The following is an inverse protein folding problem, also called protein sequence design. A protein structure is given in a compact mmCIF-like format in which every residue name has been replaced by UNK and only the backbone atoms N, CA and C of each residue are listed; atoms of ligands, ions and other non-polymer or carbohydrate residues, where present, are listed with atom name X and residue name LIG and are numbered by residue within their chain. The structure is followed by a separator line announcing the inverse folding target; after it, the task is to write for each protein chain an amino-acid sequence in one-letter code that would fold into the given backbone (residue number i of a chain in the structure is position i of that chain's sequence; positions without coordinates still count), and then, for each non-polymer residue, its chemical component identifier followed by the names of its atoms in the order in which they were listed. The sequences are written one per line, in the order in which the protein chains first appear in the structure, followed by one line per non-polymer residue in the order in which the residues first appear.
data_IF_908224760091
#
_entry.id   IF_908224760091
#
_cell.length_a   1.000
_cell.length_b   1.000
_cell.length_c   1.000
_cell.angle_alpha   90.00
_cell.angle_beta   90.00
_cell.angle_gamma   90.00
#
_symmetry.space_group_name_H-M   'P 1'
#
loop_
_entity.id
_entity.type
_entity.pdbx_description
1 polymer ?
#
# COMPACT_ATOMS: atom_id res chain seq x y z
N UNK A 1 21.24 -8.59 -11.62
CA UNK A 1 19.90 -7.88 -11.86
C UNK A 1 19.50 -7.33 -11.15
N UNK A 2 18.66 -6.31 -10.56
CA UNK A 2 17.92 -5.38 -9.46
C UNK A 2 16.89 -5.49 -9.64
N UNK A 3 15.54 -6.02 -8.76
CA UNK A 3 14.10 -6.52 -8.89
C UNK A 3 13.67 -5.64 -7.43
N UNK A 4 12.48 -4.67 -7.53
CA UNK A 4 11.63 -3.71 -6.88
C UNK A 4 10.19 -4.58 -6.91
N UNK A 5 10.18 -4.80 -5.35
CA UNK A 5 8.77 -5.42 -5.44
C UNK A 5 7.85 -3.95 -4.97
N UNK A 6 6.57 -4.18 -5.71
CA UNK A 6 5.64 -3.51 -5.60
C UNK A 6 4.46 -4.45 -4.64
N UNK A 7 3.47 -4.36 -3.60
CA UNK A 7 2.90 -4.73 -3.23
C UNK A 7 1.24 -3.90 -3.80
N UNK A 8 0.24 -4.65 -3.58
CA UNK A 8 -1.37 -4.32 -4.09
C UNK A 8 -1.53 -3.17 -3.00
N UNK A 9 -1.31 -2.80 -1.65
CA UNK A 9 -1.62 -1.80 -1.26
C UNK A 9 -0.62 -0.53 -1.21
N UNK A 10 0.65 -0.90 -2.46
CA UNK A 10 1.84 0.07 -2.33
C UNK A 10 1.51 0.44 -4.16
N UNK A 11 0.24 0.87 -4.53
CA UNK A 11 -0.04 1.59 -6.12
C UNK A 11 0.62 3.03 -5.77
N UNK A 12 1.54 3.90 -6.08
CA UNK A 12 2.17 4.80 -5.72
C UNK A 12 2.37 5.58 -6.70
N UNK A 13 2.12 6.83 -7.17
CA UNK A 13 2.85 7.75 -8.39
C UNK A 13 3.80 6.70 -8.69
N UNK A 14 4.18 6.59 -10.48
CA UNK A 14 5.79 6.26 -10.67
C UNK A 14 6.50 7.28 -10.68
N UNK A 15 6.22 8.58 -10.27
CA UNK A 15 7.44 9.48 -10.13
C UNK A 15 8.03 8.52 -8.42
N UNK A 16 7.84 8.07 -7.89
CA UNK A 16 8.44 7.34 -6.72
C UNK A 16 9.54 6.23 -6.85
N UNK A 17 9.12 5.87 -8.35
CA UNK A 17 10.19 5.31 -9.01
C UNK A 17 10.94 4.98 -10.12
N UNK A 18 10.80 6.28 -10.00
CA UNK A 18 12.09 7.01 -10.97
C UNK A 18 13.50 6.94 -10.98
N UNK A 19 14.01 6.41 -9.59
CA UNK A 19 15.21 6.15 -9.43
C UNK A 19 15.83 4.37 -9.66
N UNK A 20 14.59 4.09 -9.66
CA UNK A 20 14.60 2.34 -9.39
C UNK A 20 14.59 2.18 -10.97
N UNK A 21 14.67 2.87 -12.50
CA UNK A 21 14.47 2.81 -13.78
C UNK A 21 15.59 1.40 -13.99
N UNK A 22 16.72 0.87 -13.55
CA UNK A 22 17.38 -0.02 -13.80
C UNK A 22 16.83 -1.28 -13.44
N UNK A 23 15.68 -1.31 -12.06
CA UNK A 23 15.25 -2.47 -11.51
C UNK A 23 14.22 -2.81 -12.52
N UNK A 24 13.76 -4.64 -12.35
CA UNK A 24 12.90 -5.29 -12.61
C UNK A 24 11.81 -5.16 -11.48
N UNK A 25 10.20 -4.62 -12.01
CA UNK A 25 9.42 -4.53 -10.83
C UNK A 25 8.98 -5.55 -10.97
N UNK A 26 8.43 -5.85 -9.91
CA UNK A 26 7.78 -7.80 -9.44
C UNK A 26 6.43 -7.35 -8.33
N UNK A 27 5.26 -7.84 -8.78
CA UNK A 27 3.81 -7.84 -8.68
C UNK A 27 3.82 -9.10 -8.51
N UNK A 28 2.92 -9.36 -7.95
CA UNK A 28 2.13 -10.59 -8.26
C UNK A 28 0.94 -10.44 -7.13
N UNK A 29 -0.04 -11.33 -7.66
CA UNK A 29 -1.67 -11.35 -7.33
C UNK A 29 -1.43 -12.48 -6.66
N UNK A 30 -2.20 -12.72 -5.00
CA UNK A 30 -1.65 -13.50 -4.49
C UNK A 30 -3.23 -13.97 -3.27
N UNK A 31 -2.99 -15.26 -3.25
CA UNK A 31 -4.51 -16.22 -2.56
C UNK A 31 -4.23 -15.82 -1.34
N UNK A 32 -2.85 -16.14 -0.99
CA UNK A 32 -2.72 -16.19 0.81
C UNK A 32 -2.87 -14.54 1.35
N UNK A 33 -2.25 -13.72 0.95
CA UNK A 33 -2.71 -11.73 1.19
C UNK A 33 -3.97 -11.79 0.86
N UNK A 34 -5.11 -12.56 0.22
CA UNK A 34 -6.62 -12.62 -0.56
C UNK A 34 -7.27 -13.07 0.88
N UNK A 35 -7.29 -13.98 1.53
CA UNK A 35 -7.65 -15.26 2.35
C UNK A 35 -7.32 -15.34 4.08
N UNK A 36 -6.06 -14.61 4.18
CA UNK A 36 -5.69 -14.26 5.98
C UNK A 36 -6.75 -13.97 6.89
N UNK A 37 -7.91 -12.97 5.99
CA UNK A 37 -8.94 -12.74 6.93
C UNK A 37 -9.80 -12.72 5.74
N UNK A 38 -11.02 -13.17 6.06
CA UNK A 38 -12.60 -12.72 5.20
C UNK A 38 -12.90 -11.76 4.54
N UNK A 39 -11.79 -11.04 4.06
CA UNK A 39 -11.75 -9.79 3.34
C UNK A 39 -13.53 -9.41 2.11
N UNK A 40 -14.40 -9.09 2.28
CA UNK A 40 -15.16 -8.76 1.59
C UNK A 40 -14.73 -8.83 -0.08
N UNK A 41 -15.79 -9.49 -0.59
CA UNK A 41 -15.17 -9.53 -2.35
C UNK A 41 -15.18 -8.50 -3.15
N UNK A 42 -15.57 -7.00 -2.77
CA UNK A 42 -15.56 -5.96 -3.58
C UNK A 42 -14.22 -5.49 -3.34
N UNK A 43 -13.78 -5.59 -1.88
CA UNK A 43 -12.15 -5.22 -1.36
C UNK A 43 -11.04 -6.38 -2.20
N UNK A 44 -11.06 -7.59 -2.29
CA UNK A 44 -10.60 -8.37 -3.10
C UNK A 44 -10.37 -7.61 -4.81
N UNK A 45 -11.90 -7.54 -5.00
CA UNK A 45 -12.19 -7.14 -6.68
C UNK A 45 -11.12 -5.59 -6.67
N UNK A 46 -11.81 -4.70 -5.64
CA UNK A 46 -10.33 -3.73 -5.87
C UNK A 46 -8.81 -3.59 -6.12
N UNK A 47 -8.60 -4.19 -4.71
CA UNK A 47 -6.92 -4.36 -4.98
C UNK A 47 -6.50 -5.51 -6.42
N UNK A 48 -7.20 -6.48 -6.90
CA UNK A 48 -6.66 -7.21 -7.91
C UNK A 48 -6.96 -6.20 -8.86
N UNK A 49 -8.25 -5.66 -9.37
CA UNK A 49 -8.29 -4.75 -10.41
C UNK A 49 -7.49 -3.23 -10.87
N UNK A 50 -7.28 -2.93 -9.24
CA UNK A 50 -6.09 -1.74 -9.36
C UNK A 50 -4.62 -2.13 -9.91
N UNK A 51 -4.34 -3.47 -9.20
CA UNK A 51 -2.87 -3.69 -9.34
C UNK A 51 -2.79 -4.50 -10.76
N UNK A 52 -3.77 -4.87 -11.75
CA UNK A 52 -3.96 -4.87 -13.02
C UNK A 52 -3.62 -3.84 -13.40
N UNK A 53 -3.98 -2.40 -13.19
CA UNK A 53 -4.63 -0.92 -14.04
C UNK A 53 -3.04 -0.77 -14.04
N UNK A 54 -2.45 -0.46 -12.38
CA UNK A 54 -1.09 -0.39 -12.12
C UNK A 54 -0.16 -0.62 -12.98
N UNK A 55 0.21 -2.27 -12.70
CA UNK A 55 0.89 -3.00 -14.29
C UNK A 55 0.77 -2.01 -15.41
N UNK A 56 -0.29 -1.85 -15.82
CA UNK A 56 -0.72 -1.03 -17.35
C UNK A 56 -0.44 0.27 -17.69
N UNK A 57 -0.16 0.55 -16.23
CA UNK A 57 0.63 2.01 -16.19
C UNK A 57 1.80 2.09 -16.62
N UNK A 58 2.31 1.08 -15.38
CA UNK A 58 4.03 0.71 -15.41
C UNK A 58 4.55 0.60 -16.83
N UNK A 59 3.87 -0.28 -17.48
CA UNK A 59 3.92 -1.01 -18.97
C UNK A 59 4.09 0.04 -20.00
N UNK A 60 2.89 0.98 -19.86
CA UNK A 60 3.03 2.15 -20.46
C UNK A 60 3.87 3.19 -20.66
N UNK A 61 4.93 3.37 -19.44
CA UNK A 61 5.68 4.23 -19.51
C UNK A 61 7.28 3.64 -19.23
N UNK A 62 7.14 2.56 -19.84
CA UNK A 62 8.57 1.70 -20.70
C UNK A 62 9.24 1.11 -18.93
N UNK A 63 8.45 0.98 -17.96
CA UNK A 63 9.08 0.16 -16.70
C UNK A 63 9.19 -1.24 -17.58
N UNK A 64 10.04 -2.00 -17.02
CA UNK A 64 10.35 -3.57 -17.09
C UNK A 64 9.85 -4.18 -15.51
N UNK A 65 8.70 -5.06 -15.97
CA UNK A 65 7.74 -5.71 -15.04
C UNK A 65 7.35 -6.83 -15.21
N UNK A 66 7.49 -7.89 -14.44
CA UNK A 66 7.68 -9.12 -13.55
C UNK A 66 6.02 -9.37 -13.15
N UNK A 67 4.66 -9.53 -13.88
CA UNK A 67 3.21 -9.84 -13.07
C UNK A 67 3.50 -10.91 -12.96
N UNK A 68 2.60 -11.18 -11.94
CA UNK A 68 1.87 -12.82 -11.92
C UNK A 68 0.56 -12.96 -11.59
N UNK A 69 -0.34 -13.03 -12.35
CA UNK A 69 -2.11 -12.59 -12.56
C UNK A 69 -2.31 -14.13 -11.87
N UNK A 70 -3.81 -13.77 -11.93
CA UNK A 70 -4.55 -15.47 -11.40
C UNK A 70 -4.55 -16.07 -12.44
N UNK A 71 -3.89 -17.54 -12.27
CA UNK A 71 -2.92 -18.25 -13.10
C UNK A 71 -3.31 -19.89 -12.02
N UNK A 72 -3.20 -20.72 -12.51
CA UNK A 72 -2.60 -22.06 -12.26
C UNK A 72 -1.65 -21.84 -11.17
N UNK A 73 -0.76 -20.38 -10.51
CA UNK A 73 0.41 -20.56 -9.74
C UNK A 73 -0.95 -19.54 -8.86
N UNK A 74 -1.71 -19.31 -8.72
CA UNK A 74 -2.24 -18.00 -7.80
C UNK A 74 -2.57 -18.69 -6.93
N UNK A 75 -2.58 -19.88 -6.38
CA UNK A 75 -2.08 -20.20 -4.94
C UNK A 75 -1.13 -20.89 -4.37
N UNK A 76 0.02 -20.63 -5.04
CA UNK A 76 1.07 -20.32 -4.55
C UNK A 76 1.95 -19.55 -3.82
N UNK A 77 2.30 -19.39 -2.47
CA UNK A 77 2.42 -18.33 -1.33
C UNK A 77 3.51 -17.13 -2.66
N UNK A 78 3.00 -16.23 -2.14
CA UNK A 78 3.84 -14.87 -2.82
C UNK A 78 5.24 -15.51 -2.12
N UNK A 79 5.63 -16.24 -0.84
CA UNK A 79 7.27 -16.36 -0.83
C UNK A 79 7.92 -17.07 -2.33
N UNK A 80 7.20 -18.15 -2.53
CA UNK A 80 7.68 -19.17 -3.37
C UNK A 80 7.65 -18.75 -4.76
N UNK A 81 6.88 -18.01 -5.33
CA UNK A 81 6.64 -17.48 -6.40
C UNK A 81 7.65 -16.06 -6.48
N UNK A 82 8.35 -15.20 -5.76
CA UNK A 82 9.17 -14.40 -5.23
C UNK A 82 10.69 -15.27 -5.72
N UNK A 83 10.91 -16.04 -4.72
CA UNK A 83 12.04 -17.09 -4.43
C UNK A 83 12.42 -17.54 -5.79
N UNK A 84 11.42 -18.38 -6.74
CA UNK A 84 11.36 -18.36 -8.01
C UNK A 84 11.87 -17.57 -9.02
N UNK A 85 11.75 -16.36 -8.85
CA UNK A 85 12.04 -15.18 -9.86
C UNK A 85 12.98 -14.86 -9.31
N UNK A 86 13.82 -14.52 -8.15
CA UNK A 86 14.77 -14.39 -7.82
C UNK A 86 16.05 -15.15 -8.47
N UNK A 87 15.67 -16.77 -8.55
CA UNK A 87 16.43 -17.56 -8.67
C UNK A 87 16.73 -17.54 -10.71
N UNK A 88 15.37 -17.71 -10.88
CA UNK A 88 15.07 -17.30 -12.44
C UNK A 88 15.45 -16.59 -13.72
N UNK A 89 15.57 -15.03 -12.62
CA UNK A 89 16.68 -14.11 -13.10
C UNK A 89 17.58 -13.72 -12.42
N UNK A 90 18.37 -14.87 -11.46
CA UNK A 90 19.24 -13.84 -10.97
C UNK A 90 19.86 -12.93 -10.58
N UNK A 91 18.99 -12.35 -9.47
CA UNK A 91 18.81 -11.28 -9.26
C UNK A 91 20.10 -11.07 -8.17
N UNK A 92 20.42 -10.01 -7.97
CA UNK A 92 21.03 -9.69 -6.54
C UNK A 92 21.05 -8.97 -5.48
N UNK A 93 19.53 -7.74 -6.04
CA UNK A 93 19.53 -6.97 -5.21
C UNK A 93 18.10 -7.00 -5.11
N UNK A 94 17.35 -6.68 -4.45
CA UNK A 94 15.92 -6.86 -4.15
C UNK A 94 15.76 -5.17 -3.32
N UNK A 95 15.00 -4.47 -3.81
CA UNK A 95 14.62 -2.96 -3.11
C UNK A 95 12.63 -3.21 -2.91
N UNK A 96 12.23 -2.61 -2.04
CA UNK A 96 10.89 -2.60 -1.48
C UNK A 96 10.43 -1.35 -1.14
N UNK A 97 9.48 -0.86 -0.57
CA UNK A 97 9.56 0.19 0.81
C UNK A 97 8.67 -0.27 1.71
N UNK A 98 9.13 0.12 2.80
CA UNK A 98 8.81 -0.08 3.84
C UNK A 98 7.31 -1.16 3.60
N UNK A 99 7.42 -2.33 4.22
CA UNK A 99 5.92 -2.74 4.25
C UNK A 99 4.95 -2.77 6.03
N UNK A 100 3.63 -2.49 5.44
CA UNK A 100 3.06 -2.01 6.75
C UNK A 100 2.34 -2.78 7.53
N UNK A 101 2.31 -4.36 6.78
CA UNK A 101 2.18 -5.12 7.35
C UNK A 101 2.96 -6.30 7.81
N UNK A 102 3.11 -6.75 9.38
CA UNK A 102 4.12 -6.71 9.83
C UNK A 102 4.46 -8.37 9.91
N UNK A 103 3.56 -8.95 9.69
CA UNK A 103 3.22 -10.19 9.47
C UNK A 103 4.13 -11.05 8.19
N UNK A 104 3.42 -9.80 6.91
CA UNK A 104 4.14 -10.05 5.57
C UNK A 104 5.53 -9.65 5.73
N UNK A 105 6.01 -8.56 5.81
CA UNK A 105 7.28 -8.07 6.59
C UNK A 105 8.25 -9.24 6.95
N UNK A 106 7.64 -9.97 8.07
CA UNK A 106 8.56 -10.66 8.21
C UNK A 106 8.86 -12.01 7.40
N UNK A 107 8.02 -12.76 6.57
CA UNK A 107 7.86 -13.37 5.95
C UNK A 107 8.67 -13.05 4.41
N UNK A 108 8.74 -11.39 4.21
CA UNK A 108 9.68 -11.02 3.28
C UNK A 108 11.18 -11.16 3.21
N UNK A 109 11.50 -10.40 4.59
CA UNK A 109 12.74 -10.24 5.37
C UNK A 109 13.56 -11.69 5.21
N UNK A 110 12.65 -12.48 5.88
CA UNK A 110 12.99 -13.96 6.53
C UNK A 110 13.65 -14.77 5.45
N UNK A 111 12.80 -14.74 4.15
CA UNK A 111 13.09 -15.22 2.73
C UNK A 111 14.58 -14.87 2.49
N UNK A 112 14.37 -13.24 1.87
CA UNK A 112 15.33 -12.26 1.36
C UNK A 112 16.77 -12.96 2.72
N UNK A 113 16.88 -12.83 3.64
CA UNK A 113 17.92 -13.13 4.50
C UNK A 113 18.17 -14.96 4.61
N UNK A 114 17.42 -15.87 4.40
CA UNK A 114 17.65 -17.26 3.74
C UNK A 114 18.86 -17.37 2.80
N UNK A 115 17.98 -17.00 2.13
CA UNK A 115 19.12 -16.66 0.50
C UNK A 115 19.88 -15.85 0.27
N UNK A 116 20.67 -14.93 1.42
CA UNK A 116 21.79 -13.91 2.04
C UNK A 116 21.20 -13.14 0.40
N UNK A 117 20.17 -12.52 0.58
CA UNK A 117 19.85 -11.18 -0.34
C UNK A 117 20.35 -10.01 -0.05
N UNK A 118 21.03 -9.17 -0.97
CA UNK A 118 21.62 -8.15 -0.47
C UNK A 118 19.94 -7.15 -0.92
N UNK A 119 19.73 -6.24 0.10
CA UNK A 119 18.17 -6.03 0.46
C UNK A 119 18.09 -4.28 0.85
N UNK A 120 17.29 -3.23 -0.17
CA UNK A 120 17.49 -2.34 0.00
C UNK A 120 15.82 -1.56 0.35
N UNK A 121 15.64 -1.67 1.76
CA UNK A 121 14.53 -1.02 1.93
C UNK A 121 14.55 0.54 2.26
N UNK A 122 13.14 0.87 1.44
CA UNK A 122 12.74 2.59 1.23
C UNK A 122 11.84 3.04 2.00
N UNK A 123 12.11 3.99 2.66
CA UNK A 123 10.73 4.58 3.55
C UNK A 123 9.93 5.04 2.54
N UNK A 124 8.15 4.49 3.11
CA UNK A 124 7.08 4.32 2.67
C UNK A 124 6.68 5.69 2.25
N UNK A 125 6.42 6.40 1.10
CA UNK A 125 5.40 7.52 0.67
C UNK A 125 3.50 7.43 1.45
N UNK A 126 3.69 6.39 1.72
CA UNK A 126 1.88 5.85 2.14
C UNK A 126 1.88 6.71 3.78
N UNK A 127 2.95 7.51 4.42
CA UNK A 127 3.11 8.29 5.47
C UNK A 127 3.80 9.80 5.31
N UNK A 128 2.68 10.61 6.15
CA UNK A 128 3.77 11.64 6.36
C UNK A 128 4.94 11.87 7.25
N UNK A 129 4.85 10.61 8.25
CA UNK A 129 5.76 10.81 9.03
C UNK A 129 6.58 8.88 9.13
N UNK A 130 7.86 8.82 9.60
CA UNK A 130 8.69 7.74 9.57
C UNK A 130 8.41 7.05 10.78
N UNK A 131 8.80 5.62 10.47
CA UNK A 131 9.01 4.54 11.53
C UNK A 131 10.15 5.07 12.99
N UNK A 132 11.13 5.83 12.16
CA UNK A 132 12.12 6.33 13.34
C UNK A 132 11.29 7.49 14.29
N UNK A 133 10.63 8.71 13.25
CA UNK A 133 10.13 9.68 14.29
C UNK A 133 8.66 9.53 14.89
N UNK A 134 8.21 8.12 14.88
CA UNK A 134 6.96 7.94 15.55
C UNK A 134 7.80 7.05 16.97
N UNK A 135 8.53 6.36 16.39
CA UNK A 135 9.94 5.83 17.46
C UNK A 135 10.14 6.82 18.45
N UNK A 136 10.72 7.66 18.38
CA UNK A 136 11.53 8.45 18.80
C UNK A 136 10.36 9.37 19.91
N UNK A 137 8.64 9.66 19.41
CA UNK A 137 7.57 9.94 19.94
C UNK A 137 7.70 9.39 21.02
N UNK A 138 7.67 7.56 20.80
CA UNK A 138 7.26 6.90 21.88
C UNK A 138 8.36 6.87 23.10
N UNK A 139 9.54 7.11 22.36
CA UNK A 139 10.67 7.19 23.79
C UNK A 139 10.45 8.57 25.15
N UNK A 140 10.40 9.52 24.22
CA UNK A 140 10.40 10.70 25.50
C UNK A 140 8.74 10.53 25.94
N UNK A 141 8.07 9.73 25.60
CA UNK A 141 6.73 9.78 26.92
C UNK A 141 6.29 8.70 27.29
N UNK A 142 6.44 8.47 28.88
CA UNK A 142 5.70 7.28 29.41
C UNK A 142 4.20 6.80 28.97
N UNK A 143 3.24 7.27 28.90
CA UNK A 143 2.01 7.64 28.06
C UNK A 143 1.64 8.07 26.83
N UNK A 144 1.72 7.39 25.73
CA UNK A 144 2.22 7.97 24.12
C UNK A 144 0.60 8.30 24.42
N UNK A 145 0.47 9.78 23.48
CA UNK A 145 -1.26 10.40 23.78
C UNK A 145 -1.22 10.66 22.12
N UNK A 146 -1.82 10.42 21.09
CA UNK A 146 -2.18 10.33 19.62
C UNK A 146 -2.48 12.21 19.23
N UNK A 147 -3.10 12.84 20.46
CA UNK A 147 -3.56 14.41 20.17
C UNK A 147 -1.88 15.03 20.41
N UNK A 148 -1.28 14.84 20.99
CA UNK A 148 0.49 15.43 21.17
C UNK A 148 0.93 15.08 20.28
N UNK A 149 0.98 13.86 19.17
CA UNK A 149 2.00 13.30 18.37
C UNK A 149 1.01 14.16 17.17
N UNK A 150 0.13 13.51 16.68
CA UNK A 150 -0.76 14.59 15.62
C UNK A 150 -0.07 16.37 16.08
N UNK A 151 -0.24 17.12 17.25
CA UNK A 151 -0.02 18.60 17.37
C UNK A 151 1.86 18.89 17.03
N UNK A 152 2.40 17.84 17.44
CA UNK A 152 4.04 17.72 16.89
C UNK A 152 4.34 17.69 15.16
N UNK A 153 3.54 16.70 14.88
CA UNK A 153 3.68 16.43 13.44
C UNK A 153 2.98 17.55 12.78
N UNK A 154 2.34 18.15 13.07
CA UNK A 154 1.08 19.25 12.04
C UNK A 154 2.27 20.31 12.26
N UNK A 155 2.62 20.85 13.69
CA UNK A 155 3.47 21.84 13.68
C UNK A 155 5.06 21.99 12.70
N UNK A 156 5.65 20.51 13.29
CA UNK A 156 6.65 20.07 11.96
C UNK A 156 6.70 20.44 10.68
N UNK A 157 5.39 19.97 9.98
CA UNK A 157 4.73 19.61 8.67
C UNK A 157 4.38 21.35 7.95
N UNK A 158 3.97 22.15 8.92
CA UNK A 158 3.64 23.12 8.80
C UNK A 158 2.45 22.80 8.02
N UNK A 159 1.44 21.78 8.69
CA UNK A 159 -0.12 21.53 7.88
C UNK A 159 -1.21 21.99 8.69
N UNK A 160 -1.74 23.39 8.03
CA UNK A 160 -3.11 23.91 8.57
C UNK A 160 -2.50 24.58 9.65
N UNK A 161 -1.54 25.43 9.75
CA UNK A 161 -0.41 26.60 10.49
C UNK A 161 -0.92 27.86 9.73
N UNK A 162 -0.86 28.54 10.82
CA UNK A 162 -1.14 30.52 10.79
C UNK A 162 0.67 30.92 10.57
N UNK A 163 1.12 31.93 10.23
CA UNK A 163 2.29 32.69 10.06
C UNK A 163 2.85 33.00 11.48
N UNK A 164 2.06 32.61 12.50
CA UNK A 164 2.33 32.69 14.05
C UNK A 164 2.80 31.97 14.44
N UNK A 165 2.49 30.40 14.16
CA UNK A 165 2.57 28.86 14.38
C UNK A 165 1.48 28.36 14.81
N UNK A 166 0.60 28.89 14.98
CA UNK A 166 -0.54 28.33 15.72
C UNK A 166 -1.65 27.84 14.46
N UNK A 167 -2.60 26.98 14.99
CA UNK A 167 -3.34 26.25 14.55
C UNK A 167 -4.40 27.09 13.47
N UNK A 168 -4.94 27.03 12.27
CA UNK A 168 -6.01 27.56 11.72
C UNK A 168 -7.11 27.79 12.19
N UNK A 169 -8.28 28.66 12.61
CA UNK A 169 -9.18 28.20 13.50
C UNK A 169 -8.84 27.97 15.16
N UNK A 170 -7.77 28.27 15.48
CA UNK A 170 -7.50 28.73 16.65
C UNK A 170 -7.81 26.73 17.36
N UNK A 171 -7.79 26.05 16.74
CA UNK A 171 -8.43 24.95 17.19
C UNK A 171 -7.17 23.49 16.23
N UNK A 172 -6.94 22.81 17.41
CA UNK A 172 -6.06 21.58 16.71
C UNK A 172 -7.03 20.57 16.27
N UNK A 173 -8.54 20.05 16.86
CA UNK A 173 -8.80 19.33 16.05
C UNK A 173 -10.39 20.01 16.03
N UNK A 174 -11.51 19.55 15.16
CA UNK A 174 -12.71 19.46 14.67
C UNK A 174 -13.53 18.19 15.10
N UNK A 175 -13.01 17.37 15.94
CA UNK A 175 -14.14 16.31 16.24
C UNK A 175 -15.09 16.13 17.05
N UNK A 176 -15.12 17.42 17.52
CA UNK A 176 -16.48 17.42 18.39
C UNK A 176 -17.44 17.74 17.68
N UNK A 177 -17.32 17.93 16.16
CA UNK A 177 -18.64 18.26 14.88
C UNK A 177 -18.89 17.28 14.67
N UNK A 178 -17.86 16.20 14.24
CA UNK A 178 -18.04 14.97 13.69
C UNK A 178 -19.54 14.09 14.00
N UNK A 179 -19.93 14.38 15.59
CA UNK A 179 -21.08 13.53 15.87
C UNK A 179 -22.09 14.06 15.49
N UNK A 180 -22.28 15.24 15.58
CA UNK A 180 -23.21 16.32 15.41
C UNK A 180 -24.09 16.38 13.97
N UNK A 181 -25.54 16.38 14.19
CA UNK A 181 -26.46 16.08 12.91
C UNK A 181 -25.85 17.22 11.97
N UNK A 182 -25.94 16.69 10.39
CA UNK A 182 -26.23 17.69 9.28
C UNK A 182 -26.64 18.80 9.40
N UNK A 183 -26.50 19.91 8.64
CA UNK A 183 -27.30 21.63 8.37
C UNK A 183 -28.10 20.68 7.31
N UNK A 184 -29.33 21.25 7.90
CA UNK A 184 -30.44 21.10 7.14
C UNK A 184 -30.24 21.62 5.54
N UNK A 185 -29.14 22.76 5.41
CA UNK A 185 -29.10 23.89 4.33
C UNK A 185 -27.95 23.01 3.90
N UNK A 186 -26.88 22.04 3.98
CA UNK A 186 -26.06 21.46 3.57
C UNK A 186 -26.05 20.84 2.46
N UNK A 187 -25.55 21.42 1.35
CA UNK A 187 -25.29 20.95 -0.10
C UNK A 187 -24.62 19.64 -0.01
N UNK A 188 -25.59 18.53 -0.32
CA UNK A 188 -24.17 17.20 -0.24
C UNK A 188 -23.91 17.01 -1.73
N UNK A 189 -22.66 16.58 -1.76
CA UNK A 189 -21.81 16.99 -3.11
C UNK A 189 -22.29 15.55 -4.09
N UNK A 190 -22.33 15.60 -5.24
CA UNK A 190 -22.74 14.42 -6.41
C UNK A 190 -21.51 13.56 -6.24
N UNK A 191 -22.05 12.22 -5.97
CA UNK A 191 -21.10 10.73 -5.86
C UNK A 191 -20.99 10.74 -7.46
N UNK A 192 -19.07 11.27 -8.18
CA UNK A 192 -18.96 11.48 -9.37
C UNK A 192 -18.99 9.79 -9.82
N UNK A 193 -19.90 9.13 -10.82
CA UNK A 193 -20.45 7.86 -11.50
C UNK A 193 -18.95 7.13 -12.10
N UNK A 194 -18.44 6.29 -11.71
CA UNK A 194 -16.84 5.70 -11.91
C UNK A 194 -17.47 4.83 -12.81
N UNK A 195 -16.94 4.07 -13.99
CA UNK A 195 -16.52 3.26 -14.85
C UNK A 195 -16.39 2.14 -14.76
N UNK A 196 -16.52 0.88 -14.28
CA UNK A 196 -15.41 -0.22 -14.44
C UNK A 196 -14.81 -0.41 -15.27
N UNK A 197 -13.46 -0.68 -15.02
CA UNK A 197 -12.70 -1.13 -15.80
C UNK A 197 -12.73 -2.76 -16.84
N UNK A 198 -12.06 -2.96 -17.56
CA UNK A 198 -11.66 -4.38 -18.41
C UNK A 198 -11.90 -5.15 -17.65
N UNK A 199 -10.30 -4.96 -16.26
CA UNK A 199 -9.43 -5.44 -15.35
C UNK A 199 -11.29 -6.28 -14.37
N UNK A 200 -11.84 -5.28 -13.87
CA UNK A 200 -12.81 -5.39 -13.24
C UNK A 200 -13.94 -5.85 -13.58
N UNK A 201 -14.06 -5.93 -14.93
CA UNK A 201 -15.30 -7.08 -15.38
C UNK A 201 -14.37 -8.17 -15.43
N UNK A 202 -13.36 -8.26 -15.85
CA UNK A 202 -13.07 -10.06 -15.72
C UNK A 202 -12.90 -10.42 -14.85
N UNK A 203 -12.64 -9.93 -13.58
CA UNK A 203 -12.25 -10.40 -12.35
C UNK A 203 -13.58 -10.93 -11.87
N UNK A 204 -14.57 -10.56 -11.93
CA UNK A 204 -15.93 -10.01 -10.98
C UNK A 204 -16.45 -11.51 -11.10
N UNK A 205 -16.16 -12.66 -12.36
CA UNK A 205 -16.47 -14.08 -12.31
C UNK A 205 -15.57 -15.03 -11.38
N UNK A 206 -14.22 -14.83 -11.76
CA UNK A 206 -13.32 -14.74 -10.73
C UNK A 206 -13.50 -14.87 -9.11
N UNK A 207 -13.44 -13.97 -8.97
CA UNK A 207 -13.97 -13.44 -7.54
C UNK A 207 -14.98 -14.54 -6.86
N UNK A 208 -16.04 -14.24 -7.72
CA UNK A 208 -17.39 -15.27 -7.24
C UNK A 208 -17.18 -16.78 -7.19
N UNK A 209 -16.51 -17.29 -8.02
CA UNK A 209 -16.09 -18.97 -8.20
C UNK A 209 -15.21 -18.68 -6.81
N UNK A 210 -13.83 -18.20 -7.12
CA UNK A 210 -12.84 -18.84 -5.84
C UNK A 210 -12.39 -17.96 -4.36
N UNK A 211 -13.71 -16.91 -4.23
CA UNK A 211 -14.04 -16.70 -2.94
C UNK A 211 -15.46 -16.38 -2.47
N UNK A 212 -15.87 -17.85 -2.39
CA UNK A 212 -17.49 -18.09 -2.01
C UNK A 212 -17.67 -17.81 -0.72
N UNK A 213 -16.77 -17.83 0.25
CA UNK A 213 -17.16 -17.90 1.88
C UNK A 213 -17.07 -16.96 1.95
N UNK A 214 -16.30 -15.52 1.16
CA UNK A 214 -15.94 -14.23 1.52
C UNK A 214 -17.28 -13.66 1.64
N UNK A 215 -17.64 -12.21 2.75
CA UNK A 215 -18.38 -11.69 2.34
C UNK A 215 -18.67 -10.42 1.32
N UNK A 216 -19.80 -10.06 1.23
CA UNK A 216 -20.38 -9.43 -0.44
C UNK A 216 -20.73 -9.92 -1.71
#
# INVERSE_FOLDING_TARGET
MKLFIILGNQLFSPSYLKDFKDHIFYMSEDYDLCTYEKHHKLKILLFLSSMRSFRDELKSKNFKIIYEDINSKFKTSYVKKLEKVIKDKKIKEVSFFEIEDKPFEKKIISLLKKINMKVNQIKTPMFLTTREEFKEYLSKYKKPFMANFYKSIRTKLNILMNSEGKPKGNKWSFDEDNRKKLPKDIKIPEIPKLKATSHTNQLKKFIELNFKDHPG
#
